data_IF_988550518700
#
_entry.id   IF_988550518700
#
_cell.length_a   1.000
_cell.length_b   1.000
_cell.length_c   1.000
_cell.angle_alpha   90.00
_cell.angle_beta   90.00
_cell.angle_gamma   90.00
#
_symmetry.space_group_name_H-M   'P 1'
#
loop_
_entity.id
_entity.type
_entity.pdbx_description
1 polymer ?
#
# COMPACT_ATOMS: atom_id res chain seq x y z
N UNK A 1 -26.52 -11.14 52.98
CA UNK A 1 -27.20 -11.03 51.96
C UNK A 1 -26.07 -10.68 51.02
N UNK A 2 -25.43 -11.35 49.89
CA UNK A 2 -23.99 -11.27 49.42
C UNK A 2 -24.72 -10.36 48.38
N UNK A 3 -24.65 -8.87 47.90
CA UNK A 3 -24.74 -8.87 46.69
C UNK A 3 -23.73 -8.73 45.69
N UNK A 4 -24.60 -9.59 44.29
CA UNK A 4 -23.68 -9.93 42.96
C UNK A 4 -23.12 -8.77 42.18
N UNK A 5 -22.14 -7.97 42.43
CA UNK A 5 -21.88 -7.06 41.81
C UNK A 5 -21.71 -7.22 39.95
N UNK A 6 -23.01 -7.61 39.13
CA UNK A 6 -22.59 -7.75 37.59
C UNK A 6 -21.96 -6.51 37.16
N UNK A 7 -20.56 -6.22 36.68
CA UNK A 7 -20.12 -5.61 36.06
C UNK A 7 -20.27 -5.77 34.63
N UNK A 8 -21.16 -5.33 33.29
CA UNK A 8 -21.32 -4.98 32.35
C UNK A 8 -19.48 -5.31 31.49
N UNK A 9 -19.07 -6.06 31.52
CA UNK A 9 -17.76 -5.74 30.47
C UNK A 9 -18.29 -5.74 29.34
N UNK A 10 -18.50 -4.55 28.96
CA UNK A 10 -19.21 -3.94 27.38
C UNK A 10 -17.35 -4.02 26.69
N UNK A 11 -16.83 -4.92 25.80
CA UNK A 11 -15.82 -5.38 25.71
C UNK A 11 -16.50 -3.86 23.90
N UNK A 12 -15.79 -2.85 23.93
CA UNK A 12 -15.51 -1.96 22.89
C UNK A 12 -15.44 -2.67 21.74
N UNK A 13 -16.13 -3.19 20.99
CA UNK A 13 -16.03 -3.58 19.22
C UNK A 13 -16.19 -2.24 18.83
N UNK A 14 -15.34 -1.79 18.53
CA UNK A 14 -14.98 -0.88 17.56
C UNK A 14 -15.12 -1.85 16.06
N UNK A 15 -16.49 -1.63 15.66
CA UNK A 15 -16.80 -1.89 14.49
C UNK A 15 -16.37 -0.90 13.18
N UNK A 16 -15.27 -0.94 12.80
CA UNK A 16 -15.31 -0.58 12.27
C UNK A 16 -15.95 -0.88 10.65
N UNK A 17 -16.53 -0.13 10.47
CA UNK A 17 -17.77 -0.71 9.08
C UNK A 17 -16.84 -0.98 7.92
N UNK A 18 -17.47 -1.63 7.18
CA UNK A 18 -16.79 -2.39 6.06
C UNK A 18 -16.39 -0.94 4.94
N UNK A 19 -15.33 -1.39 3.81
CA UNK A 19 -15.59 0.36 3.42
C UNK A 19 -16.71 0.51 2.33
N UNK A 20 -16.73 1.56 2.50
CA UNK A 20 -18.06 1.66 1.01
C UNK A 20 -17.67 1.49 -0.15
N UNK A 21 -16.14 2.04 -0.21
CA UNK A 21 -15.30 1.86 -1.54
C UNK A 21 -14.07 1.12 -1.45
N UNK A 22 -13.93 0.78 -2.36
CA UNK A 22 -12.07 0.15 -2.63
C UNK A 22 -12.04 0.32 -3.93
N UNK A 23 -10.54 1.25 -4.08
CA UNK A 23 -10.20 1.64 -5.24
C UNK A 23 -8.89 1.31 -5.54
N UNK A 24 -8.18 0.44 -6.85
CA UNK A 24 -7.01 0.55 -7.21
C UNK A 24 -6.37 1.03 -8.16
N UNK A 25 -4.41 1.06 -7.85
CA UNK A 25 -4.01 1.96 -8.73
C UNK A 25 -4.41 1.86 -9.90
N UNK A 26 -4.78 2.95 -11.12
CA UNK A 26 -4.41 2.64 -12.60
C UNK A 26 -3.33 3.56 -13.24
N UNK A 27 -2.23 3.75 -12.11
CA UNK A 27 -1.11 3.76 -12.47
C UNK A 27 0.28 3.09 -11.65
N UNK A 28 1.07 2.44 -11.74
CA UNK A 28 2.35 1.79 -11.07
C UNK A 28 4.00 2.50 -12.01
N UNK A 29 4.09 3.93 -11.35
CA UNK A 29 5.28 4.29 -12.21
C UNK A 29 6.47 3.63 -11.16
N UNK A 30 7.39 2.96 -11.67
CA UNK A 30 8.85 2.56 -11.18
C UNK A 30 9.94 3.76 -11.18
N UNK A 31 10.08 4.02 -9.54
CA UNK A 31 11.27 5.30 -9.59
C UNK A 31 12.31 4.75 -9.19
N UNK A 32 13.42 4.80 -9.98
CA UNK A 32 14.75 4.21 -10.03
C UNK A 32 16.16 4.87 -9.78
N UNK A 33 16.51 4.77 -8.66
CA UNK A 33 17.82 5.29 -8.43
C UNK A 33 18.71 5.08 -9.39
N UNK A 34 18.95 3.76 -9.93
CA UNK A 34 20.09 3.84 -10.63
C UNK A 34 19.65 4.18 -12.19
N UNK A 35 18.29 4.79 -12.17
CA UNK A 35 18.19 5.36 -13.87
C UNK A 35 17.37 6.44 -13.50
N UNK A 36 18.39 7.49 -13.06
CA UNK A 36 17.38 8.83 -12.30
C UNK A 36 16.88 9.46 -12.76
N UNK A 37 16.84 9.60 -14.38
CA UNK A 37 16.39 10.64 -15.17
C UNK A 37 15.50 9.69 -16.28
N UNK A 38 15.29 8.45 -16.00
CA UNK A 38 14.65 8.09 -17.20
C UNK A 38 13.26 7.81 -16.60
N UNK A 39 12.02 8.11 -17.05
CA UNK A 39 10.65 8.73 -16.74
C UNK A 39 10.31 6.82 -17.64
N UNK A 40 9.96 6.12 -16.65
CA UNK A 40 8.59 5.22 -17.31
C UNK A 40 7.52 5.47 -17.17
N UNK A 41 6.90 4.70 -18.04
CA UNK A 41 5.49 4.82 -18.63
C UNK A 41 5.01 3.80 -17.41
N UNK A 42 3.59 3.78 -16.82
CA UNK A 42 2.95 2.35 -16.09
C UNK A 42 3.26 1.34 -16.40
N UNK A 43 3.48 0.29 -15.66
CA UNK A 43 3.75 -0.60 -15.55
C UNK A 43 2.83 -1.60 -15.14
N UNK A 44 2.49 -2.79 -15.59
CA UNK A 44 1.76 -3.53 -15.12
C UNK A 44 1.80 -4.50 -13.87
N UNK A 45 3.17 -4.72 -13.30
CA UNK A 45 3.46 -5.01 -12.14
C UNK A 45 4.31 -3.55 -11.69
N UNK A 46 4.48 -4.40 -10.35
CA UNK A 46 5.45 -3.21 -9.27
C UNK A 46 6.72 -4.08 -8.61
N UNK A 47 7.70 -3.09 -8.59
CA UNK A 47 9.00 -3.52 -7.60
C UNK A 47 9.25 -2.42 -7.01
N UNK A 48 9.52 -2.76 -5.51
CA UNK A 48 10.10 -1.97 -4.25
C UNK A 48 11.38 -2.98 -4.02
N UNK A 49 12.49 -2.28 -3.98
CA UNK A 49 13.75 -3.07 -3.67
C UNK A 49 14.57 -1.73 -3.13
N UNK A 50 16.20 -2.46 -2.20
CA UNK A 50 17.01 -2.02 -1.73
C UNK A 50 18.02 -2.62 -1.60
N UNK A 51 19.18 -2.12 -2.54
CA UNK A 51 20.51 -3.47 -2.82
C UNK A 51 21.21 -2.66 -1.61
N UNK A 52 21.97 -3.37 0.04
CA UNK A 52 22.60 -2.58 0.73
C UNK A 52 23.99 -2.68 0.42
N UNK A 53 24.66 -3.56 -0.67
CA UNK A 53 25.85 -3.42 -1.39
C UNK A 53 26.16 -2.03 -1.92
N UNK A 54 25.25 -1.58 -3.00
CA UNK A 54 24.97 -0.44 -4.16
C UNK A 54 24.48 1.11 -3.43
N UNK A 55 23.31 0.96 -2.21
CA UNK A 55 23.03 1.73 -1.52
C UNK A 55 21.71 2.20 -2.98
N UNK A 56 21.31 1.20 -3.60
CA UNK A 56 20.40 1.66 -5.15
C UNK A 56 19.19 1.39 -4.78
N UNK A 57 17.99 2.38 -4.69
CA UNK A 57 16.77 1.98 -4.03
C UNK A 57 15.81 2.11 -5.20
N UNK A 58 14.59 1.36 -5.65
CA UNK A 58 13.62 1.32 -6.40
C UNK A 58 12.12 1.85 -5.62
N UNK A 59 11.95 2.32 -5.86
CA UNK A 59 10.26 2.71 -5.18
C UNK A 59 8.98 2.78 -6.74
N UNK A 60 8.20 2.13 -5.71
CA UNK A 60 6.94 2.32 -7.30
C UNK A 60 5.86 3.63 -6.50
N UNK A 61 5.55 4.64 -7.59
CA UNK A 61 4.84 5.33 -7.11
C UNK A 61 3.41 5.22 -7.84
N UNK A 62 2.31 5.57 -7.25
CA UNK A 62 1.12 4.83 -7.50
C UNK A 62 -0.14 6.32 -7.50
N UNK A 63 -1.05 5.76 -8.09
CA UNK A 63 -2.04 6.74 -8.58
C UNK A 63 -3.68 6.30 -8.41
N UNK A 64 -4.27 6.80 -7.21
CA UNK A 64 -5.65 6.17 -7.51
C UNK A 64 -7.14 7.27 -7.82
N UNK A 65 -7.58 6.83 -8.50
CA UNK A 65 -9.05 7.93 -8.96
C UNK A 65 -10.13 8.15 -7.15
N UNK A 66 -9.93 9.13 -6.70
CA UNK A 66 -11.08 9.15 -5.73
C UNK A 66 -12.19 9.70 -6.22
N UNK A 67 -13.39 9.26 -5.85
CA UNK A 67 -14.67 9.26 -6.53
C UNK A 67 -15.30 9.99 -5.65
N UNK A 68 -16.56 10.92 -5.63
CA UNK A 68 -17.24 12.05 -4.65
C UNK A 68 -18.60 11.26 -4.39
N UNK A 69 -18.55 10.54 -3.49
CA UNK A 69 -19.52 9.35 -3.54
C UNK A 69 -20.13 9.77 -1.60
N UNK A 70 -19.35 10.63 -0.64
CA UNK A 70 -19.87 11.32 0.04
C UNK A 70 -18.74 10.47 1.46
N UNK A 71 -17.75 9.66 0.93
CA UNK A 71 -16.29 9.14 1.67
C UNK A 71 -15.45 10.49 2.29
N UNK A 72 -15.96 10.27 3.48
CA UNK A 72 -15.02 11.31 4.53
C UNK A 72 -13.56 10.90 4.69
N UNK A 73 -13.55 9.39 4.95
CA UNK A 73 -12.30 8.86 5.52
C UNK A 73 -11.32 7.80 4.55
N UNK A 74 -9.87 8.00 4.26
CA UNK A 74 -9.63 7.38 3.43
C UNK A 74 -8.23 6.12 4.37
N UNK A 75 -8.11 5.02 4.01
CA UNK A 75 -6.85 4.26 4.17
C UNK A 75 -6.23 3.70 3.39
N UNK A 76 -4.85 3.47 3.45
CA UNK A 76 -4.22 2.87 2.30
C UNK A 76 -4.19 1.39 2.91
N UNK A 77 -4.04 0.48 2.12
CA UNK A 77 -3.89 -0.93 2.41
C UNK A 77 -3.10 -2.01 1.14
N UNK A 78 -2.35 -2.69 1.89
CA UNK A 78 -1.77 -3.40 1.07
C UNK A 78 -1.94 -4.58 1.68
N UNK A 79 -2.21 -5.59 0.07
CA UNK A 79 -2.77 -6.89 0.26
C UNK A 79 -2.10 -7.98 -0.52
N UNK A 80 -1.73 -9.13 0.17
CA UNK A 80 -1.47 -10.50 -0.42
C UNK A 80 -2.05 -11.69 -0.66
N UNK A 81 -2.66 -12.11 -1.62
CA UNK A 81 -3.88 -13.15 -1.85
C UNK A 81 -3.06 -14.09 -1.39
N UNK A 82 -3.10 -14.83 -0.49
CA UNK A 82 -3.03 -16.33 -0.27
C UNK A 82 -3.58 -17.14 -0.27
N UNK A 83 -4.67 -17.47 -1.17
CA UNK A 83 -5.17 -18.43 -1.88
C UNK A 83 -4.73 -18.92 -3.25
N UNK A 84 -4.00 -20.21 -2.96
CA UNK A 84 -2.97 -21.21 -3.68
C UNK A 84 -3.84 -21.63 -4.68
N UNK A 85 -4.66 -21.63 -5.09
CA UNK A 85 -5.59 -21.74 -6.38
C UNK A 85 -5.63 -20.36 -7.29
N UNK A 86 -5.56 -19.55 -6.66
CA UNK A 86 -5.67 -18.03 -7.72
C UNK A 86 -3.86 -17.84 -7.82
N UNK A 87 -2.98 -18.33 -7.02
CA UNK A 87 -1.34 -18.14 -7.44
C UNK A 87 -1.34 -16.71 -7.55
N UNK A 88 -1.58 -16.13 -6.94
CA UNK A 88 -1.44 -14.43 -7.09
C UNK A 88 -0.12 -14.25 -7.07
N UNK A 89 1.17 -13.62 -8.21
CA UNK A 89 2.19 -13.43 -8.57
C UNK A 89 2.68 -12.68 -7.08
N UNK A 90 3.85 -12.72 -6.19
CA UNK A 90 4.01 -12.32 -5.36
C UNK A 90 5.45 -12.62 -5.26
N UNK A 91 6.50 -11.69 -5.40
CA UNK A 91 7.97 -12.22 -4.68
C UNK A 91 8.61 -11.38 -3.58
N UNK A 92 9.27 -11.96 -3.11
CA UNK A 92 10.06 -11.17 -1.75
C UNK A 92 11.56 -11.88 -1.83
N UNK A 93 12.58 -11.32 -1.88
CA UNK A 93 13.84 -11.30 -1.68
C UNK A 93 14.70 -10.73 -0.99
N UNK A 94 15.97 -11.00 -0.25
CA UNK A 94 16.47 -10.16 0.20
C UNK A 94 16.44 -10.68 2.05
N UNK A 95 15.99 -9.56 2.60
CA UNK A 95 16.31 -9.84 4.06
C UNK A 95 15.62 -9.72 4.81
N UNK A 96 14.45 -10.85 5.89
CA UNK A 96 13.20 -10.48 6.41
C UNK A 96 14.00 -9.28 7.82
N UNK A 97 12.49 -9.22 8.32
CA UNK A 97 11.16 -8.86 7.89
C UNK A 97 11.53 -7.74 6.73
N UNK A 98 10.34 -8.23 5.29
CA UNK A 98 10.30 -7.71 4.05
C UNK A 98 8.74 -6.58 4.13
N UNK A 99 9.61 -5.19 4.86
CA UNK A 99 8.95 -4.25 5.00
C UNK A 99 9.04 -3.05 4.27
N UNK A 100 8.04 -2.86 3.99
CA UNK A 100 7.54 -1.37 2.84
C UNK A 100 6.83 -0.62 3.92
N UNK A 101 6.95 0.85 3.23
CA UNK A 101 6.50 2.41 3.97
C UNK A 101 5.88 2.65 2.69
N UNK A 102 4.51 3.38 3.15
CA UNK A 102 3.90 3.81 1.71
C UNK A 102 3.28 5.26 2.28
N UNK A 103 4.12 6.59 1.91
CA UNK A 103 3.57 7.18 1.88
C UNK A 103 3.32 8.53 1.10
N UNK A 104 2.21 9.43 1.52
CA UNK A 104 1.44 9.98 0.58
C UNK A 104 2.40 11.91 -0.20
N UNK A 105 1.99 11.70 -1.50
CA UNK A 105 3.16 12.67 -2.14
C UNK A 105 2.22 14.28 -2.22
N UNK A 106 2.81 15.02 -2.78
CA UNK A 106 2.45 16.44 -3.67
C UNK A 106 1.67 15.77 -5.27
N UNK A 107 0.52 15.38 -5.45
CA UNK A 107 0.00 15.13 -6.65
C UNK A 107 0.02 15.66 -7.77
N UNK A 108 1.66 14.90 -8.43
CA UNK A 108 2.32 15.60 -9.41
C UNK A 108 2.53 14.57 -10.15
N UNK A 109 2.81 13.25 -10.18
CA UNK A 109 2.76 12.23 -10.82
C UNK A 109 2.46 12.12 -12.06
N UNK A 110 3.15 12.11 -13.18
CA UNK A 110 2.98 12.44 -14.73
C UNK A 110 3.62 11.21 -15.29
N UNK A 111 2.97 10.23 -15.80
CA UNK A 111 2.50 8.79 -16.69
C UNK A 111 3.98 8.97 -17.79
N UNK A 112 5.02 8.68 -17.61
CA UNK A 112 5.90 9.04 -18.81
C UNK A 112 6.96 10.28 -18.71
N UNK A 113 6.42 10.77 -17.48
CA UNK A 113 7.03 12.22 -17.18
C UNK A 113 8.20 12.23 -16.02
N UNK A 114 7.56 11.58 -14.90
CA UNK A 114 7.79 11.34 -13.59
C UNK A 114 8.92 10.13 -13.32
N UNK A 115 10.13 10.86 -12.83
CA UNK A 115 12.02 10.38 -12.49
C UNK A 115 12.27 9.94 -11.55
N UNK A 116 13.09 9.40 -11.06
CA UNK A 116 14.06 9.52 -9.79
C UNK A 116 13.88 10.67 -9.30
N UNK A 117 14.48 11.66 -9.87
CA UNK A 117 14.99 12.95 -9.66
C UNK A 117 14.44 14.47 -9.73
N UNK A 118 12.63 14.23 -10.29
CA UNK A 118 11.85 14.86 -10.12
C UNK A 118 10.43 14.73 -9.88
N UNK A 119 10.87 13.26 -8.67
CA UNK A 119 9.60 12.62 -7.95
C UNK A 119 8.85 14.01 -7.62
N UNK A 120 7.74 13.99 -7.22
CA UNK A 120 6.99 15.05 -6.04
C UNK A 120 7.49 14.67 -4.55
N UNK A 121 7.32 15.59 -3.84
CA UNK A 121 8.10 15.48 -2.52
C UNK A 121 6.83 14.81 -1.22
N UNK A 122 7.75 13.76 -0.58
CA UNK A 122 6.77 13.61 0.71
C UNK A 122 6.05 14.24 1.32
N UNK A 123 4.36 14.33 1.45
CA UNK A 123 3.78 15.52 2.51
C UNK A 123 3.88 14.38 3.65
N UNK A 124 3.49 13.29 4.04
CA UNK A 124 3.58 12.29 5.30
C UNK A 124 3.76 10.93 4.87
N UNK A 125 3.94 10.24 5.97
CA UNK A 125 4.13 8.58 5.83
C UNK A 125 3.02 7.90 6.48
N UNK A 126 1.98 7.66 5.76
CA UNK A 126 0.71 7.01 5.90
C UNK A 126 0.74 5.50 6.56
N UNK A 127 1.69 4.86 5.79
CA UNK A 127 1.39 2.97 6.18
C UNK A 127 2.92 2.37 5.93
N UNK A 128 3.09 1.75 7.15
CA UNK A 128 4.11 0.20 6.85
C UNK A 128 3.51 -1.15 7.23
N UNK A 129 3.87 -1.92 6.13
CA UNK A 129 3.53 -3.36 6.25
C UNK A 129 4.52 -4.12 5.84
N UNK A 130 4.75 -5.48 7.17
CA UNK A 130 5.71 -6.27 6.82
C UNK A 130 4.70 -7.56 6.07
N UNK A 131 5.33 -7.95 4.67
CA UNK A 131 4.98 -9.05 3.99
C UNK A 131 5.21 -10.52 4.13
N UNK A 132 4.14 -10.90 4.31
CA UNK A 132 4.82 -12.76 4.02
C UNK A 132 3.73 -13.33 3.09
N UNK A 133 4.56 -14.21 1.93
CA UNK A 133 4.12 -14.75 1.27
C UNK A 133 2.89 -15.92 1.36
N UNK A 134 3.07 -16.27 2.64
CA UNK A 134 2.44 -17.17 2.84
C UNK A 134 1.24 -16.90 4.15
N UNK A 135 1.51 -15.81 5.07
CA UNK A 135 1.17 -15.32 5.98
C UNK A 135 -0.06 -14.01 5.17
N UNK A 136 0.65 -13.39 4.68
CA UNK A 136 -0.30 -12.16 4.12
C UNK A 136 0.86 -10.99 4.11
N UNK A 137 0.10 -9.72 4.26
CA UNK A 137 0.47 -8.46 4.66
C UNK A 137 0.08 -8.32 5.84
N UNK A 138 1.09 -7.73 6.74
CA UNK A 138 0.44 -7.00 8.23
C UNK A 138 0.79 -5.76 8.61
N UNK A 139 0.04 -5.03 8.92
CA UNK A 139 0.18 -3.61 9.02
C UNK A 139 0.71 -3.34 10.41
N UNK A 140 1.75 -2.53 10.24
CA UNK A 140 2.24 -2.13 11.63
C UNK A 140 1.92 -1.05 11.85
N UNK A 141 1.74 0.70 10.78
CA UNK A 141 1.53 1.50 10.74
C UNK A 141 0.69 1.82 9.73
N UNK A 142 -1.14 2.20 10.54
CA UNK A 142 -1.83 3.03 9.39
C UNK A 142 -2.65 4.07 10.02
N UNK A 143 -2.45 5.40 9.07
CA UNK A 143 -2.97 6.17 9.49
C UNK A 143 -4.22 6.08 8.74
N UNK A 144 -5.25 6.72 9.33
CA UNK A 144 -6.81 7.53 7.98
C UNK A 144 -6.52 8.98 8.21
N UNK A 145 -6.96 9.25 6.68
CA UNK A 145 -6.92 10.38 6.33
C UNK A 145 -8.01 10.63 5.83
N UNK A 146 -8.36 12.36 5.69
CA UNK A 146 -9.71 12.70 4.93
C UNK A 146 -9.56 12.25 3.39
N UNK A 147 -10.02 11.92 3.00
CA UNK A 147 -10.13 11.40 1.39
C UNK A 147 -10.09 13.11 0.39
N UNK A 148 -9.17 12.87 -0.16
CA UNK A 148 -8.68 13.73 -1.19
C UNK A 148 -10.02 13.99 -2.29
N UNK A 149 -10.07 14.74 -2.96
CA UNK A 149 -10.73 15.10 -4.25
C UNK A 149 -10.32 14.85 -5.21
N UNK A 150 -10.58 13.53 -5.88
CA UNK A 150 -10.66 13.30 -7.47
C UNK A 150 -9.01 12.57 -7.54
N UNK A 151 -8.19 12.62 -6.94
CA UNK A 151 -6.73 11.88 -7.03
C UNK A 151 -6.03 12.03 -5.88
N UNK A 152 -5.42 10.66 -5.32
CA UNK A 152 -4.59 10.54 -4.12
C UNK A 152 -3.62 9.72 -4.71
N UNK A 153 -2.11 10.07 -4.49
CA UNK A 153 -0.82 9.90 -4.86
C UNK A 153 0.08 9.81 -3.70
N UNK A 154 0.51 8.16 -4.08
CA UNK A 154 1.82 7.77 -2.70
C UNK A 154 2.78 7.18 -3.62
N UNK A 155 3.69 7.18 -2.77
CA UNK A 155 4.55 5.73 -2.90
C UNK A 155 5.29 5.10 -2.00
N UNK A 156 5.49 3.72 -2.93
CA UNK A 156 5.75 2.45 -2.05
C UNK A 156 7.76 2.76 -2.09
N UNK A 157 7.91 2.79 -1.08
CA UNK A 157 9.80 2.20 -0.81
C UNK A 157 9.67 0.94 0.32
N UNK A 158 11.40 1.11 -0.01
CA UNK A 158 11.72 0.16 1.16
C UNK A 158 11.52 1.05 2.64
N UNK A 159 11.37 -0.25 4.06
CA UNK A 159 11.00 0.75 5.08
C UNK A 159 12.57 1.06 5.87
N UNK A 160 13.57 0.49 5.17
CA UNK A 160 14.77 0.69 5.73
C UNK A 160 16.23 -0.04 5.03
N UNK A 161 17.26 0.15 5.00
CA UNK A 161 18.34 -0.44 4.22
C UNK A 161 18.85 -1.71 4.63
N UNK A 162 17.62 -2.43 4.42
CA UNK A 162 18.23 -4.52 4.42
C UNK A 162 17.57 -4.26 3.11
N UNK A 163 18.95 -5.59 2.46
CA UNK A 163 18.31 -5.89 1.33
C UNK A 163 16.79 -6.23 1.04
N UNK A 164 16.00 -5.94 0.10
CA UNK A 164 15.02 -5.91 -0.09
C UNK A 164 14.75 -6.29 -1.69
N UNK A 165 13.55 -7.04 -1.86
CA UNK A 165 12.84 -6.73 -3.30
C UNK A 165 11.99 -7.64 -3.40
N UNK A 166 10.31 -6.61 -3.18
CA UNK A 166 9.10 -6.87 -3.56
C UNK A 166 8.70 -6.99 -4.62
N UNK A 167 8.04 -7.54 -5.23
CA UNK A 167 7.60 -8.16 -6.42
C UNK A 167 6.20 -8.20 -6.65
N UNK A 168 5.01 -7.48 -6.92
CA UNK A 168 3.50 -7.78 -7.22
C UNK A 168 3.03 -7.46 -8.93
N UNK A 169 1.71 -8.22 -8.75
CA UNK A 169 0.48 -7.35 -9.56
C UNK A 169 -0.41 -6.67 -9.19
N UNK A 170 -0.96 -5.93 -9.27
CA UNK A 170 -2.25 -5.69 -9.02
C UNK A 170 -3.90 -6.58 -9.01
N UNK A 171 -4.07 -7.07 -8.69
CA UNK A 171 -5.41 -7.92 -8.94
C UNK A 171 -6.54 -7.61 -7.80
N UNK A 172 -7.91 -7.72 -8.35
CA UNK A 172 -8.64 -7.24 -7.95
C UNK A 172 -10.03 -8.69 -7.56
N UNK A 173 -8.87 -9.84 -6.75
CA UNK A 173 -9.88 -10.86 -6.94
C UNK A 173 -11.05 -10.47 -5.78
N UNK A 174 -12.17 -11.50 -5.92
CA UNK A 174 -12.82 -11.25 -5.00
C UNK A 174 -12.54 -12.09 -3.52
N UNK A 175 -13.68 -11.44 -2.43
CA UNK A 175 -13.52 -11.95 -1.42
C UNK A 175 -13.23 -13.40 -1.50
N UNK A 176 -14.23 -14.48 -1.73
CA UNK A 176 -14.43 -15.55 -2.13
C UNK A 176 -12.78 -16.43 -2.97
N UNK A 177 -12.91 -15.46 -3.43
CA UNK A 177 -11.52 -15.97 -3.94
C UNK A 177 -10.02 -15.33 -3.19
N UNK A 178 -10.09 -15.20 -2.42
CA UNK A 178 -8.94 -14.42 -1.02
C UNK A 178 -8.76 -12.88 -0.95
N UNK A 179 -9.48 -12.43 -1.85
CA UNK A 179 -9.63 -10.74 -2.09
C UNK A 179 -8.17 -10.23 -2.61
N UNK A 180 -7.79 -9.09 -2.45
CA UNK A 180 -7.42 -8.23 -3.43
C UNK A 180 -5.79 -8.89 -3.11
N UNK A 181 -4.95 -8.60 -4.15
CA UNK A 181 -3.65 -8.98 -3.79
C UNK A 181 -2.78 -7.44 -4.77
N UNK A 182 -1.83 -6.68 -3.82
CA UNK A 182 -1.42 -5.46 -4.40
C UNK A 182 -1.77 -3.80 -3.31
N UNK A 183 -1.70 -2.86 -3.64
CA UNK A 183 -2.21 -1.72 -3.18
C UNK A 183 -3.51 -1.29 -3.40
N UNK A 184 -4.45 -1.06 -2.17
CA UNK A 184 -5.71 -0.48 -2.62
C UNK A 184 -5.97 1.10 -1.63
N UNK A 185 -6.95 1.97 -2.14
CA UNK A 185 -7.24 3.27 -1.31
C UNK A 185 -8.52 2.90 -0.66
N UNK A 186 -9.11 2.51 0.64
CA UNK A 186 -10.26 1.75 1.02
C UNK A 186 -10.78 3.16 1.52
N UNK A 187 -11.85 3.54 1.10
CA UNK A 187 -13.22 4.39 1.49
C UNK A 187 -14.16 4.27 2.66
N UNK A 188 -14.18 4.84 3.36
CA UNK A 188 -15.14 5.04 4.53
C UNK A 188 -16.13 6.38 4.50
N UNK A 189 -17.27 6.05 5.09
CA UNK A 189 -18.33 7.23 5.39
C UNK A 189 -18.25 7.98 6.89
#
# INVERSE_FOLDING_TARGET
>A
MLFLALLPVLFGLRVFADPIDIQFPHMLLPLKESQPNIAFKTQPDAIVGFNSLTGDEQWTAVNFDVPDHGNTLCHVNFHINTNTAKNAPIGLKGQAPFAINISRIDPKLVNGGTTWNNKPATLEHVATFVLDKNLGASEIVGKWFACPKGLAQFVIHPAGERDLETYWYELDYSKADGGPNGITLEMFA
#
